data_IF_638602860890
#
_entry.id   IF_638602860890
#
_cell.length_a   1.000
_cell.length_b   1.000
_cell.length_c   1.000
_cell.angle_alpha   90.00
_cell.angle_beta   90.00
_cell.angle_gamma   90.00
#
_symmetry.space_group_name_H-M   'P 1'
#
loop_
_entity.id
_entity.type
_entity.pdbx_description
1 polymer ?
#
# COMPACT_ATOMS: atom_id res chain seq x y z
N UNK A 1 20.09 7.44 15.62
CA UNK A 1 19.57 8.88 16.49
C UNK A 1 19.91 8.89 18.18
N UNK A 2 20.21 9.90 18.08
CA UNK A 2 20.70 10.58 19.42
C UNK A 2 19.39 10.60 20.57
N UNK A 3 20.04 10.56 22.18
CA UNK A 3 19.21 10.61 23.13
C UNK A 3 18.45 12.08 22.73
N UNK A 4 18.97 13.34 22.19
CA UNK A 4 18.54 14.58 21.86
C UNK A 4 17.15 14.73 21.09
N UNK A 5 17.58 13.30 19.68
CA UNK A 5 16.34 13.33 19.10
C UNK A 5 15.06 13.05 19.84
N UNK A 6 14.99 12.43 20.76
CA UNK A 6 14.02 11.37 21.38
C UNK A 6 13.41 12.81 22.13
N UNK A 7 14.18 13.72 22.61
CA UNK A 7 13.46 14.87 23.50
C UNK A 7 11.94 15.80 23.50
N UNK A 8 12.25 15.83 21.95
CA UNK A 8 10.77 16.42 21.21
C UNK A 8 10.15 15.65 20.28
N UNK A 9 10.29 14.19 20.45
CA UNK A 9 9.72 13.54 19.37
C UNK A 9 8.15 13.29 19.80
N UNK A 10 7.34 13.28 19.01
CA UNK A 10 5.90 12.84 19.56
C UNK A 10 5.76 11.19 20.11
N UNK A 11 4.97 11.15 20.95
CA UNK A 11 4.78 9.67 21.87
C UNK A 11 3.50 9.27 20.92
N UNK A 12 4.03 7.85 20.98
CA UNK A 12 3.33 6.82 19.78
C UNK A 12 1.74 7.04 19.63
N UNK A 13 0.68 7.42 21.38
CA UNK A 13 -0.40 7.96 20.85
C UNK A 13 -0.96 9.23 20.22
N UNK A 14 0.08 10.21 20.27
CA UNK A 14 -0.55 11.37 19.70
C UNK A 14 -0.21 11.80 18.24
N UNK A 15 0.67 10.61 17.38
CA UNK A 15 0.69 10.14 16.08
C UNK A 15 -0.21 8.96 15.41
N UNK A 16 -0.71 7.87 16.71
CA UNK A 16 -1.57 6.63 16.40
C UNK A 16 -2.91 7.09 15.21
N UNK A 17 -3.31 7.76 15.52
CA UNK A 17 -4.98 8.16 14.67
C UNK A 17 -4.29 8.56 13.44
N UNK A 18 -3.11 9.98 13.14
CA UNK A 18 -2.68 9.30 11.62
C UNK A 18 -1.73 8.68 11.03
N UNK A 19 -1.45 7.67 11.69
CA UNK A 19 -1.08 6.62 11.08
C UNK A 19 -2.23 5.55 10.72
N UNK A 20 -3.37 5.64 11.66
CA UNK A 20 -4.47 4.69 10.94
C UNK A 20 -4.99 5.42 9.54
N UNK A 21 -5.02 7.17 9.74
CA UNK A 21 -5.48 7.68 8.46
C UNK A 21 -4.58 7.53 7.25
N UNK A 22 -3.78 7.50 7.31
CA UNK A 22 -2.22 7.38 6.28
C UNK A 22 -2.76 5.95 5.60
N UNK A 23 -2.78 5.07 6.75
CA UNK A 23 -2.66 3.48 6.07
C UNK A 23 -4.08 2.30 5.79
N UNK A 24 -5.18 3.46 5.88
CA UNK A 24 -6.30 3.01 5.98
C UNK A 24 -6.65 2.22 4.42
N UNK A 25 -7.11 1.32 4.04
CA UNK A 25 -7.23 0.93 2.68
C UNK A 25 -6.00 0.95 2.14
N UNK A 26 -4.60 0.71 2.97
CA UNK A 26 -3.49 0.56 2.20
C UNK A 26 -2.75 -0.26 2.48
N UNK A 27 -1.73 -0.37 1.58
CA UNK A 27 -0.79 -2.16 1.85
C UNK A 27 0.22 -1.30 2.62
N UNK A 28 0.66 -2.15 3.96
CA UNK A 28 2.06 -1.80 4.44
C UNK A 28 3.04 -2.46 3.67
N UNK A 29 4.17 -1.21 2.74
CA UNK A 29 5.10 -1.72 2.28
C UNK A 29 6.64 -1.24 3.60
N UNK A 30 7.53 -2.44 3.77
CA UNK A 30 8.68 -2.09 3.89
C UNK A 30 9.78 -2.71 3.68
N UNK A 31 10.88 -3.02 4.08
CA UNK A 31 11.90 -3.67 3.65
C UNK A 31 12.57 -4.38 5.20
N UNK A 32 12.31 -5.89 5.24
CA UNK A 32 12.03 -6.53 6.46
C UNK A 32 10.80 -6.30 7.11
N UNK A 33 9.72 -6.20 6.81
CA UNK A 33 8.01 -5.45 6.65
C UNK A 33 8.07 -6.24 8.54
N UNK A 34 7.80 -7.32 8.57
CA UNK A 34 7.65 -8.23 9.34
C UNK A 34 8.55 -7.57 11.14
N UNK A 35 9.47 -6.88 10.99
CA UNK A 35 10.29 -6.05 12.16
C UNK A 35 9.31 -4.81 12.57
N UNK A 36 9.42 -3.83 11.67
CA UNK A 36 8.30 -2.62 11.60
C UNK A 36 7.26 -3.00 11.93
N UNK A 37 6.57 -3.87 11.18
CA UNK A 37 4.88 -4.43 11.31
C UNK A 37 4.41 -4.53 12.63
N UNK A 38 5.29 -5.12 13.13
CA UNK A 38 5.23 -6.40 14.60
C UNK A 38 5.29 -4.82 15.78
N UNK A 39 6.30 -3.70 15.37
CA UNK A 39 6.05 -2.91 16.40
C UNK A 39 5.06 -1.97 16.32
N UNK A 40 4.40 -1.70 14.83
CA UNK A 40 3.48 -1.08 14.44
C UNK A 40 1.80 -1.53 15.74
N UNK A 41 1.67 -2.99 15.59
CA UNK A 41 0.98 -3.80 15.69
C UNK A 41 1.05 -3.58 17.48
N UNK A 42 2.40 -3.86 18.26
CA UNK A 42 2.48 -4.16 19.33
C UNK A 42 2.33 -2.25 20.27
N UNK A 43 2.43 -1.37 19.59
CA UNK A 43 2.42 0.27 19.64
C UNK A 43 0.86 0.10 19.75
N UNK A 44 -0.12 -0.21 19.13
CA UNK A 44 -1.58 -0.23 18.45
C UNK A 44 -1.97 -1.03 19.75
N UNK A 45 -1.56 -2.27 19.76
CA UNK A 45 -2.47 -2.73 20.93
C UNK A 45 -1.98 -2.39 22.51
N UNK A 46 -1.30 -1.49 22.52
CA UNK A 46 -1.21 -1.15 24.09
C UNK A 46 -1.98 0.21 24.66
N UNK A 47 -2.68 0.75 23.05
CA UNK A 47 -3.72 1.68 22.99
C UNK A 47 -5.17 1.02 23.03
N UNK A 48 -5.11 -0.60 22.92
CA UNK A 48 -6.00 -1.15 22.79
C UNK A 48 -6.82 -1.00 21.58
N UNK A 49 -6.29 -0.76 20.81
CA UNK A 49 -6.25 -0.79 18.82
C UNK A 49 -6.43 -2.14 18.55
N UNK A 50 -6.52 -2.87 17.24
CA UNK A 50 -5.99 -3.84 16.64
C UNK A 50 -5.72 -3.27 15.64
N UNK A 51 -4.26 -3.34 15.19
CA UNK A 51 -3.50 -2.97 13.98
C UNK A 51 -3.69 -3.91 12.89
N UNK A 52 -4.08 -3.76 11.90
CA UNK A 52 -4.18 -4.85 11.39
C UNK A 52 -3.94 -4.42 9.26
N UNK A 53 -3.22 -4.74 8.64
CA UNK A 53 -3.27 -4.29 7.26
C UNK A 53 -2.56 -5.54 6.49
N UNK A 54 -2.64 -5.16 4.85
CA UNK A 54 -1.88 -6.36 4.27
C UNK A 54 -0.51 -5.94 4.08
N UNK A 55 0.44 -6.79 4.48
CA UNK A 55 1.57 -5.97 4.37
C UNK A 55 2.38 -7.01 3.20
N UNK A 56 3.43 -6.09 2.81
CA UNK A 56 4.20 -6.64 1.29
C UNK A 56 5.49 -6.15 1.76
N UNK A 57 6.53 -7.12 1.80
CA UNK A 57 7.93 -7.20 2.59
C UNK A 57 8.93 -7.31 1.26
N UNK A 58 9.72 -6.55 0.69
CA UNK A 58 10.54 -6.23 -0.48
C UNK A 58 11.68 -7.14 -0.28
N UNK A 59 12.01 -8.27 0.75
CA UNK A 59 12.97 -8.99 0.81
C UNK A 59 12.87 -10.53 -0.14
N UNK A 60 11.74 -10.90 0.07
CA UNK A 60 11.05 -11.80 -0.51
C UNK A 60 11.25 -11.87 -2.17
N UNK A 61 10.87 -10.50 -2.39
CA UNK A 61 10.59 -9.75 -4.14
C UNK A 61 12.00 -9.61 -4.55
N UNK A 62 12.91 -9.27 -3.69
CA UNK A 62 14.31 -8.79 -4.17
C UNK A 62 14.92 -10.52 -4.29
N UNK A 63 14.85 -11.41 -3.66
CA UNK A 63 15.47 -12.57 -3.84
C UNK A 63 14.58 -13.27 -5.19
N UNK A 64 13.67 -13.05 -5.44
CA UNK A 64 12.77 -13.65 -6.40
C UNK A 64 13.02 -13.02 -7.71
N UNK A 65 13.14 -11.47 -7.84
CA UNK A 65 13.47 -10.76 -9.29
C UNK A 65 14.48 -10.45 -9.42
N UNK A 66 15.91 -10.76 -8.56
CA UNK A 66 17.14 -10.22 -8.43
C UNK A 66 18.23 -11.31 -8.06
N UNK A 67 17.89 -13.15 -8.14
CA UNK A 67 18.95 -13.76 -7.48
C UNK A 67 20.12 -13.51 -7.23
N UNK A 68 20.76 -12.79 -8.11
CA UNK A 68 22.22 -12.48 -8.21
C UNK A 68 22.31 -11.83 -7.58
N UNK A 69 21.86 -11.21 -6.49
CA UNK A 69 22.62 -10.05 -5.87
C UNK A 69 23.37 -10.74 -5.08
N UNK A 70 24.51 -10.45 -3.98
CA UNK A 70 25.38 -10.40 -2.86
C UNK A 70 24.43 -10.66 -2.17
N UNK A 71 23.70 -9.78 -1.61
CA UNK A 71 23.13 -9.83 -0.13
C UNK A 71 21.80 -8.68 -0.83
N UNK A 72 20.10 -9.22 -0.33
CA UNK A 72 18.93 -8.81 -0.10
C UNK A 72 18.94 -7.21 0.84
N UNK A 73 19.87 -7.17 1.28
CA UNK A 73 19.73 -5.96 2.05
C UNK A 73 19.65 -4.85 1.23
N UNK A 74 18.56 -3.45 2.03
CA UNK A 74 18.51 -2.29 1.52
C UNK A 74 19.39 -1.35 0.96
N UNK A 75 20.89 -1.62 1.37
CA UNK A 75 22.20 -1.12 0.77
C UNK A 75 22.68 -1.20 -0.14
N UNK A 76 22.80 -2.99 -0.32
CA UNK A 76 23.11 -3.63 -1.18
C UNK A 76 22.16 -2.73 -1.99
N UNK A 77 21.02 -3.43 -2.58
CA UNK A 77 20.05 -3.36 -3.58
C UNK A 77 19.94 -1.51 -3.85
N UNK A 78 20.28 -1.15 -2.97
CA UNK A 78 20.06 0.68 -3.48
C UNK A 78 21.55 0.88 -4.33
N UNK A 79 22.42 0.57 -3.74
CA UNK A 79 23.91 0.29 -4.78
C UNK A 79 23.90 -0.41 -6.11
N UNK A 80 23.46 -1.38 -5.95
CA UNK A 80 22.94 -2.36 -7.18
C UNK A 80 22.49 -1.44 -8.40
N UNK A 81 21.12 -1.41 -7.91
CA UNK A 81 20.41 -0.39 -9.22
C UNK A 81 20.42 1.01 -8.97
N UNK A 82 21.65 1.44 -8.26
CA UNK A 82 21.24 2.74 -8.38
C UNK A 82 20.50 3.85 -7.57
N UNK A 83 19.54 3.46 -6.70
CA UNK A 83 18.97 3.55 -6.13
C UNK A 83 19.74 4.71 -4.85
N UNK A 84 19.82 6.23 -4.93
CA UNK A 84 19.98 7.09 -3.76
C UNK A 84 19.38 7.39 -2.71
N UNK A 85 20.38 7.00 -1.75
CA UNK A 85 19.89 6.82 -0.53
C UNK A 85 20.73 7.80 0.62
N UNK A 86 20.96 9.20 0.45
CA UNK A 86 21.48 9.78 1.12
C UNK A 86 21.41 10.09 2.51
N UNK A 87 19.99 9.45 3.28
CA UNK A 87 19.57 9.29 4.45
C UNK A 87 19.87 7.88 5.19
N UNK A 88 20.93 7.21 4.97
CA UNK A 88 20.77 5.38 5.29
C UNK A 88 20.75 5.34 6.79
N UNK A 89 20.14 4.42 7.19
CA UNK A 89 19.45 4.43 8.69
C UNK A 89 18.65 5.80 9.08
N UNK A 90 18.27 6.12 8.44
CA UNK A 90 17.37 7.03 9.03
C UNK A 90 15.98 6.61 8.32
N UNK A 91 14.93 6.44 8.92
CA UNK A 91 13.42 6.18 8.80
C UNK A 91 12.88 6.66 7.54
N UNK A 92 12.96 8.23 7.51
CA UNK A 92 12.85 8.44 6.02
C UNK A 92 13.37 8.00 4.95
N UNK A 93 14.89 8.18 5.04
CA UNK A 93 15.84 7.60 3.84
C UNK A 93 15.29 6.38 3.59
N UNK A 94 15.26 5.32 4.48
CA UNK A 94 14.99 4.16 3.86
C UNK A 94 13.79 3.60 3.49
N UNK A 95 12.28 4.40 3.73
CA UNK A 95 11.06 4.16 3.15
C UNK A 95 11.25 4.69 1.94
N UNK A 96 12.08 5.68 1.72
CA UNK A 96 12.18 6.68 0.29
C UNK A 96 12.73 5.22 -0.65
N UNK A 97 13.92 4.87 -0.23
CA UNK A 97 14.95 4.06 -1.23
C UNK A 97 13.68 2.41 -1.09
N UNK A 98 12.74 2.05 -0.06
CA UNK A 98 11.67 0.94 -0.50
C UNK A 98 11.21 1.39 -1.12
N UNK A 99 10.44 2.64 -1.49
CA UNK A 99 9.50 3.01 -2.32
C UNK A 99 9.79 3.17 -3.68
N UNK A 100 11.09 3.35 -4.04
CA UNK A 100 12.11 3.56 -5.07
C UNK A 100 12.27 2.09 -5.35
N UNK A 101 12.74 1.19 -5.00
CA UNK A 101 12.90 -0.20 -4.98
C UNK A 101 11.79 -0.76 -5.33
N UNK A 102 10.36 -0.81 -4.89
CA UNK A 102 8.96 -1.19 -5.26
C UNK A 102 8.56 -0.97 -6.74
N UNK A 103 9.23 0.51 -7.31
CA UNK A 103 9.02 1.10 -7.91
C UNK A 103 9.09 0.02 -9.50
N UNK A 104 10.68 -0.02 -9.05
CA UNK A 104 11.46 -1.19 -9.76
C UNK A 104 10.74 -2.35 -10.18
N UNK A 105 10.69 -3.00 -8.81
CA UNK A 105 10.01 -4.22 -9.05
C UNK A 105 8.53 -4.78 -9.71
N UNK A 106 7.77 -3.23 -9.37
CA UNK A 106 6.24 -3.36 -10.25
C UNK A 106 6.77 -2.96 -11.83
N UNK A 107 8.26 -2.35 -12.27
CA UNK A 107 8.03 -2.33 -13.44
C UNK A 107 8.27 -4.24 -14.40
N UNK A 108 9.34 -3.98 -13.60
CA UNK A 108 9.57 -5.31 -14.28
C UNK A 108 8.82 -6.75 -14.09
N UNK A 109 7.86 -6.49 -12.97
CA UNK A 109 7.00 -7.77 -12.85
C UNK A 109 5.97 -7.74 -14.23
N UNK A 110 6.29 -8.19 -15.35
CA UNK A 110 5.45 -8.34 -16.04
C UNK A 110 4.60 -9.06 -16.19
N UNK A 111 4.63 -10.70 -15.38
CA UNK A 111 3.62 -11.42 -14.90
C UNK A 111 2.55 -11.03 -14.00
N UNK A 112 2.33 -9.70 -13.40
CA UNK A 112 1.81 -9.47 -12.31
C UNK A 112 1.90 -10.33 -11.28
N UNK A 113 2.97 -10.67 -11.10
CA UNK A 113 3.07 -11.46 -9.54
C UNK A 113 2.96 -11.01 -8.42
N UNK A 114 3.23 -9.88 -8.05
CA UNK A 114 2.74 -9.30 -6.88
C UNK A 114 1.95 -8.59 -6.93
N UNK A 115 1.11 -8.40 -7.57
CA UNK A 115 -0.55 -8.08 -7.93
C UNK A 115 -0.92 -9.42 -7.12
N UNK A 116 -1.18 -10.40 -7.50
CA UNK A 116 -1.31 -11.29 -7.13
C UNK A 116 -1.33 -12.43 -6.02
N UNK A 117 -0.24 -12.16 -5.62
CA UNK A 117 0.32 -12.74 -4.34
C UNK A 117 -0.03 -11.51 -3.16
N UNK A 118 -0.40 -10.14 -3.07
CA UNK A 118 -0.05 -9.36 -1.98
C UNK A 118 -1.03 -8.60 -2.54
N UNK A 119 -1.84 -8.17 -3.78
CA UNK A 119 -2.96 -7.55 -4.06
C UNK A 119 -3.91 -8.09 -3.79
N UNK A 120 -3.96 -9.61 -4.29
CA UNK A 120 -5.03 -10.52 -4.43
C UNK A 120 -6.25 -9.65 -5.10
N UNK A 121 -6.36 -8.78 -5.98
CA UNK A 121 -6.90 -8.41 -6.97
C UNK A 121 -8.06 -9.45 -7.25
N UNK A 122 -9.20 -9.66 -7.34
CA UNK A 122 -10.28 -11.01 -7.91
C UNK A 122 -9.93 -10.50 -9.42
N UNK A 123 -9.32 -11.84 -9.58
CA UNK A 123 -9.25 -11.53 -11.55
C UNK A 123 -10.27 -11.46 -12.05
N UNK A 124 -10.43 -10.56 -13.16
CA UNK A 124 -11.23 -9.80 -13.64
C UNK A 124 -12.11 -10.32 -14.28
N UNK A 125 -12.13 -11.64 -14.22
CA UNK A 125 -13.23 -12.72 -14.77
C UNK A 125 -14.38 -13.43 -13.47
N UNK A 126 -15.50 -12.52 -13.35
CA UNK A 126 -16.36 -13.10 -13.13
C UNK A 126 -16.87 -11.38 -11.99
N UNK A 127 -18.49 -11.20 -12.57
CA UNK A 127 -19.63 -10.32 -12.62
C UNK A 127 -20.05 -10.27 -10.51
N UNK A 128 -20.07 -11.36 -10.20
CA UNK A 128 -19.85 -11.60 -8.57
C UNK A 128 -18.76 -11.07 -7.76
N UNK A 129 -17.28 -10.68 -8.22
CA UNK A 129 -16.35 -10.47 -7.24
C UNK A 129 -16.84 -8.93 -6.85
N UNK A 130 -17.33 -7.39 -7.38
CA UNK A 130 -16.97 -6.34 -6.89
C UNK A 130 -18.56 -6.10 -5.49
N UNK A 131 -19.55 -6.88 -5.89
CA UNK A 131 -20.93 -7.30 -4.42
C UNK A 131 -20.30 -7.28 -3.27
N UNK A 132 -19.56 -8.21 -2.68
CA UNK A 132 -18.96 -8.50 -1.55
C UNK A 132 -17.82 -7.26 -1.23
N UNK A 133 -17.05 -7.10 -1.93
CA UNK A 133 -16.04 -5.35 -1.42
C UNK A 133 -17.03 -4.48 -1.09
N UNK A 134 -18.12 -4.44 -2.05
CA UNK A 134 -18.65 -3.01 -1.97
C UNK A 134 -19.50 -2.91 -0.79
N UNK A 135 -20.39 -4.49 -0.20
CA UNK A 135 -20.69 -4.48 1.15
C UNK A 135 -20.20 -4.27 2.14
N UNK A 136 -18.65 -4.49 1.72
CA UNK A 136 -17.91 -3.90 3.51
C UNK A 136 -17.50 -2.59 3.36
N UNK A 137 -17.91 -1.49 1.86
CA UNK A 137 -17.69 -0.09 2.36
C UNK A 137 -17.93 0.59 3.26
N UNK A 138 -17.55 1.30 4.05
CA UNK A 138 -18.29 2.22 5.10
C UNK A 138 -19.18 3.12 4.34
N UNK A 139 -20.14 3.49 5.44
CA UNK A 139 -21.08 4.09 4.58
C UNK A 139 -20.61 5.63 5.19
N UNK A 140 -19.39 6.41 4.70
CA UNK A 140 -19.08 7.81 4.86
C UNK A 140 -19.13 8.73 3.58
N UNK A 141 -18.52 9.39 4.16
CA UNK A 141 -17.96 10.73 3.33
C UNK A 141 -16.56 10.25 2.49
N UNK A 142 -16.24 10.38 0.98
CA UNK A 142 -15.12 9.95 0.49
C UNK A 142 -15.09 10.57 -0.79
N UNK A 143 -13.88 10.00 -1.06
CA UNK A 143 -13.22 10.43 -2.34
C UNK A 143 -12.69 8.85 -3.16
N UNK A 144 -13.36 8.39 -4.42
CA UNK A 144 -12.81 6.96 -4.78
C UNK A 144 -12.24 7.23 -6.39
N UNK A 145 -11.28 6.45 -6.68
CA UNK A 145 -10.97 6.16 -7.87
C UNK A 145 -11.49 5.34 -8.96
N UNK A 146 -11.51 5.23 -10.07
CA UNK A 146 -11.87 3.81 -10.74
C UNK A 146 -10.66 3.93 -11.89
N UNK A 147 -10.22 2.67 -12.22
CA UNK A 147 -8.91 2.12 -13.01
C UNK A 147 -9.55 1.63 -13.66
N UNK A 148 -8.73 1.83 -15.14
CA UNK A 148 -8.79 0.71 -16.37
C UNK A 148 -7.72 -0.57 -15.95
N UNK A 149 -8.02 -1.73 -16.89
CA UNK A 149 -7.04 -2.73 -16.82
C UNK A 149 -5.63 -2.66 -17.27
N UNK A 150 -5.09 -1.27 -17.49
CA UNK A 150 -3.89 -1.06 -17.65
C UNK A 150 -3.51 -0.19 -16.36
N UNK A 151 -4.12 0.16 -15.30
CA UNK A 151 -3.87 0.57 -14.26
C UNK A 151 -4.13 2.17 -14.12
N UNK A 152 -4.67 3.11 -15.41
CA UNK A 152 -5.00 4.54 -15.12
C UNK A 152 -6.37 4.45 -14.60
N UNK A 153 -5.94 6.05 -13.85
CA UNK A 153 -7.23 6.37 -13.49
C UNK A 153 -8.51 7.04 -14.64
N UNK A 154 -9.44 6.27 -14.74
CA UNK A 154 -10.51 6.65 -15.84
C UNK A 154 -11.38 7.63 -15.09
N UNK A 155 -11.86 7.73 -13.68
CA UNK A 155 -12.86 8.44 -13.04
C UNK A 155 -12.24 8.52 -11.59
N UNK A 156 -12.79 9.57 -11.27
CA UNK A 156 -12.35 10.02 -9.83
C UNK A 156 -13.61 10.83 -9.87
N UNK A 157 -14.57 10.36 -8.42
CA UNK A 157 -15.65 10.99 -7.92
C UNK A 157 -15.35 10.86 -6.58
N UNK A 158 -16.42 12.08 -5.85
CA UNK A 158 -16.90 12.47 -4.37
C UNK A 158 -18.03 11.94 -3.96
N UNK A 159 -17.91 11.46 -2.80
CA UNK A 159 -19.75 11.24 -2.08
C UNK A 159 -19.71 11.28 -0.91
N UNK A 160 -20.81 11.79 -0.35
CA UNK A 160 -21.22 11.77 1.00
C UNK A 160 -22.15 10.26 1.57
N UNK A 161 -22.04 9.62 0.54
CA UNK A 161 -22.56 8.07 0.66
C UNK A 161 -21.35 7.19 -0.30
N UNK A 162 -19.62 6.82 -0.04
CA UNK A 162 -19.18 6.40 -1.11
C UNK A 162 -20.31 4.97 -1.51
N UNK A 163 -20.82 4.01 -0.78
CA UNK A 163 -21.55 2.76 -1.18
C UNK A 163 -22.60 3.03 -2.08
N UNK A 164 -23.07 3.70 -1.70
CA UNK A 164 -24.24 4.14 -2.75
C UNK A 164 -24.00 4.70 -4.12
N UNK A 165 -23.08 5.15 -4.10
CA UNK A 165 -22.10 5.99 -5.41
C UNK A 165 -21.85 5.30 -6.29
N UNK A 166 -20.71 4.08 -5.46
CA UNK A 166 -19.96 3.07 -6.47
C UNK A 166 -21.25 2.08 -6.61
N UNK A 167 -21.92 1.50 -5.84
CA UNK A 167 -23.10 0.79 -6.38
C UNK A 167 -23.36 1.26 -7.88
N UNK A 168 -23.96 2.28 -8.17
CA UNK A 168 -24.51 3.10 -8.75
C UNK A 168 -23.76 2.69 -10.66
N UNK A 169 -22.84 2.73 -9.94
CA UNK A 169 -21.62 3.02 -11.31
C UNK A 169 -21.05 1.13 -11.63
N UNK A 170 -21.55 -0.05 -10.78
CA UNK A 170 -21.39 -1.25 -11.17
C UNK A 170 -22.43 -1.57 -11.72
N UNK A 171 -24.09 -1.29 -11.00
CA UNK A 171 -25.06 -1.88 -10.93
C UNK A 171 -26.16 -1.13 -12.39
N UNK A 172 -25.42 -0.20 -12.81
CA UNK A 172 -26.20 0.48 -14.02
C UNK A 172 -25.49 -0.47 -15.32
N UNK A 173 -26.36 -1.13 -15.72
CA UNK A 173 -26.14 -2.32 -16.69
C UNK A 173 -26.18 -1.29 -18.24
N UNK A 174 -25.93 -0.51 -18.57
CA UNK A 174 -25.20 0.59 -19.14
C UNK A 174 -24.00 0.79 -19.25
N UNK A 175 -23.80 0.16 -20.20
CA UNK A 175 -21.71 0.45 -20.66
C UNK A 175 -21.50 1.43 -21.27
N UNK A 176 -22.74 2.25 -21.80
CA UNK A 176 -22.42 3.67 -21.55
C UNK A 176 -22.41 5.12 -20.80
N UNK A 177 -22.15 4.39 -19.53
CA UNK A 177 -22.21 5.64 -18.48
C UNK A 177 -20.25 5.54 -18.54
N UNK A 178 -19.91 4.87 -18.62
CA UNK A 178 -18.36 4.97 -18.17
C UNK A 178 -17.40 5.82 -19.28
N UNK A 179 -18.53 5.62 -20.42
CA UNK A 179 -17.06 6.01 -21.44
C UNK A 179 -17.66 7.54 -22.16
N UNK A 180 -17.88 8.20 -21.25
CA UNK A 180 -18.47 9.66 -21.68
C UNK A 180 -18.84 10.71 -20.29
N UNK A 181 -17.84 10.54 -19.77
CA UNK A 181 -18.02 11.95 -18.61
C UNK A 181 -16.83 12.35 -18.02
#
# INVERSE_FOLDING_TARGET
IKQSDLVSAPRFYEIAKRIIEITDGSIFVAHNASFDYRILKQEFLSLGYKYDRTVLDTIPLSEKFFPELPSHGLETICNELGILNPKRHRADGDARATAKFLEILLEIDREKYIEGVYLKLPSATGKHSFSKQIENLVKTIGVYYLFNNDGEVIYLGKSDQLRVRIDRHFLSTNDKAIALQ
#
